data_IF_938822708446
#
_entry.id   IF_938822708446
#
_cell.length_a   1.000
_cell.length_b   1.000
_cell.length_c   1.000
_cell.angle_alpha   90.00
_cell.angle_beta   90.00
_cell.angle_gamma   90.00
#
_symmetry.space_group_name_H-M   'P 1'
#
loop_
_entity.id
_entity.type
_entity.pdbx_description
1 polymer ?
#
# COMPACT_ATOMS: atom_id res chain seq x y z
N UNK A 1 -34.71 -4.36 29.65
CA UNK A 1 -33.18 -5.44 30.31
C UNK A 1 -32.71 -5.76 28.49
N UNK A 2 -32.85 -5.36 27.46
CA UNK A 2 -32.12 -5.50 26.23
C UNK A 2 -31.04 -4.50 25.72
N UNK A 3 -30.93 -3.42 26.15
CA UNK A 3 -30.18 -2.33 26.02
C UNK A 3 -28.93 -2.53 26.79
N UNK A 4 -28.70 -2.81 27.95
CA UNK A 4 -27.39 -3.44 28.72
C UNK A 4 -26.63 -4.91 27.84
N UNK A 5 -27.35 -5.99 27.43
CA UNK A 5 -26.61 -6.44 27.10
C UNK A 5 -25.91 -6.29 25.28
N UNK A 6 -26.82 -5.30 24.52
CA UNK A 6 -26.52 -4.79 23.44
C UNK A 6 -25.11 -3.78 23.83
N UNK A 7 -25.07 -3.01 24.66
CA UNK A 7 -24.05 -2.58 24.68
C UNK A 7 -22.46 -2.93 25.08
N UNK A 8 -22.86 -3.93 26.07
CA UNK A 8 -22.02 -5.07 26.48
C UNK A 8 -20.84 -5.74 24.58
N UNK A 9 -21.91 -6.13 24.19
CA UNK A 9 -21.88 -7.25 23.08
C UNK A 9 -20.90 -6.00 22.21
N UNK A 10 -21.74 -4.93 22.32
CA UNK A 10 -20.89 -3.64 20.99
C UNK A 10 -19.09 -3.45 21.20
N UNK A 11 -19.28 -3.30 23.23
CA UNK A 11 -17.56 -3.03 23.36
C UNK A 11 -16.28 -4.21 23.21
N UNK A 12 -17.32 -5.65 23.28
CA UNK A 12 -16.46 -6.80 22.70
C UNK A 12 -16.32 -6.88 21.71
N UNK A 13 -16.66 -6.63 20.73
CA UNK A 13 -16.78 -6.49 19.27
C UNK A 13 -15.64 -5.24 19.01
N UNK A 14 -16.00 -3.86 19.63
CA UNK A 14 -15.08 -3.13 19.35
C UNK A 14 -13.49 -3.27 20.23
N UNK A 15 -13.45 -3.85 21.25
CA UNK A 15 -12.36 -4.33 21.79
C UNK A 15 -11.32 -5.50 20.94
N UNK A 16 -12.28 -6.81 20.45
CA UNK A 16 -11.66 -7.21 19.78
C UNK A 16 -11.54 -6.67 18.23
N UNK A 17 -11.83 -5.80 17.60
CA UNK A 17 -12.04 -5.14 16.34
C UNK A 17 -10.24 -4.31 17.06
N UNK A 18 -10.15 -3.73 18.07
CA UNK A 18 -8.84 -2.91 18.07
C UNK A 18 -7.92 -3.99 18.06
N UNK A 19 -7.45 -5.21 19.05
CA UNK A 19 -6.65 -6.05 18.99
C UNK A 19 -6.29 -6.19 17.75
N UNK A 20 -7.40 -7.02 16.65
CA UNK A 20 -6.92 -7.33 15.59
C UNK A 20 -6.16 -6.23 14.46
N UNK A 21 -6.76 -4.31 14.86
CA UNK A 21 -6.26 -3.80 13.95
C UNK A 21 -4.93 -3.15 14.60
N UNK A 22 -4.71 -3.38 15.85
CA UNK A 22 -2.90 -3.29 16.66
C UNK A 22 -1.83 -4.44 16.70
N UNK A 23 -2.76 -5.59 16.06
CA UNK A 23 -1.84 -6.42 15.53
C UNK A 23 -1.48 -6.48 14.12
N UNK A 24 -2.31 -6.00 13.37
CA UNK A 24 -2.22 -5.91 12.14
C UNK A 24 -1.28 -4.60 11.50
N UNK A 25 -1.05 -3.52 12.35
CA UNK A 25 -0.49 -2.86 12.50
C UNK A 25 0.88 -2.85 13.14
N UNK A 26 0.70 -3.54 14.15
CA UNK A 26 2.64 -4.30 14.61
C UNK A 26 3.38 -4.90 13.53
N UNK A 27 2.54 -6.05 12.71
CA UNK A 27 3.02 -6.91 11.62
C UNK A 27 3.55 -6.28 10.65
N UNK A 28 2.46 -5.18 9.88
CA UNK A 28 3.26 -4.09 8.98
C UNK A 28 3.72 -3.82 9.31
N UNK A 29 4.55 -2.86 10.64
CA UNK A 29 5.57 -2.39 10.73
C UNK A 29 6.46 -2.96 10.82
N UNK A 30 7.00 -4.01 11.00
CA UNK A 30 7.66 -4.87 11.25
C UNK A 30 8.42 -5.52 10.08
N UNK A 31 7.06 -5.77 9.00
CA UNK A 31 7.54 -6.70 7.92
C UNK A 31 7.80 -5.28 6.56
N UNK A 32 7.74 -3.92 6.92
CA UNK A 32 7.79 -2.83 6.25
C UNK A 32 9.78 -2.83 6.73
N UNK A 33 10.47 -2.55 7.34
CA UNK A 33 11.75 -2.50 7.68
C UNK A 33 12.40 -3.96 7.56
N UNK A 34 12.00 -5.18 7.47
CA UNK A 34 12.23 -6.18 7.07
C UNK A 34 12.27 -6.50 5.73
N UNK A 35 11.78 -6.06 4.90
CA UNK A 35 11.52 -5.47 3.40
C UNK A 35 12.03 -4.71 2.96
N UNK A 36 12.77 -3.64 3.54
CA UNK A 36 14.01 -2.89 3.09
C UNK A 36 15.10 -3.27 3.62
N UNK A 37 15.43 -3.95 4.78
CA UNK A 37 16.57 -5.06 5.36
C UNK A 37 17.04 -6.07 4.12
N UNK A 38 15.76 -6.44 3.68
CA UNK A 38 16.27 -7.77 2.57
C UNK A 38 16.84 -7.34 1.16
N UNK A 39 16.19 -6.00 0.23
CA UNK A 39 16.48 -5.34 -0.15
C UNK A 39 17.79 -4.74 -0.59
N UNK A 40 18.31 -4.14 0.91
CA UNK A 40 19.96 -3.75 0.71
C UNK A 40 20.52 -4.95 1.44
N UNK A 41 20.09 -6.20 1.67
CA UNK A 41 21.04 -7.04 1.86
C UNK A 41 21.35 -7.84 0.15
N UNK A 42 20.16 -7.80 -0.64
CA UNK A 42 20.40 -8.24 -2.16
C UNK A 42 21.21 -7.62 -2.97
N UNK A 43 21.11 -6.00 -2.44
CA UNK A 43 21.92 -5.19 -2.92
C UNK A 43 23.42 -5.03 -2.82
N UNK A 44 23.56 -5.35 -1.65
CA UNK A 44 25.24 -6.14 -0.89
C UNK A 44 25.58 -7.34 -1.62
N UNK A 45 24.79 -8.41 -1.78
CA UNK A 45 25.27 -9.72 -2.35
C UNK A 45 25.42 -9.37 -3.81
N UNK A 46 25.06 -8.31 -4.79
CA UNK A 46 25.63 -8.67 -5.92
C UNK A 46 26.97 -7.49 -6.31
N UNK A 47 27.78 -8.35 -6.21
CA UNK A 47 28.77 -7.07 -6.88
C UNK A 47 28.82 -6.47 -8.38
N UNK A 48 28.94 -5.09 -7.49
CA UNK A 48 28.69 -3.98 -8.66
C UNK A 48 29.08 -3.67 -9.92
N UNK A 49 30.28 -4.68 -10.36
CA UNK A 49 30.58 -5.15 -11.74
C UNK A 49 29.81 -5.93 -12.94
N UNK A 50 28.98 -7.04 -12.23
CA UNK A 50 28.35 -8.23 -13.07
C UNK A 50 27.54 -7.69 -13.84
N UNK A 51 27.51 -8.21 -15.36
CA UNK A 51 25.81 -8.26 -15.87
C UNK A 51 24.70 -8.71 -14.99
N UNK A 52 24.91 -9.91 -13.92
CA UNK A 52 24.05 -10.63 -13.48
C UNK A 52 23.24 -9.46 -12.40
N UNK A 53 23.95 -8.59 -11.82
CA UNK A 53 23.77 -7.59 -10.73
C UNK A 53 22.55 -6.25 -11.47
N UNK A 54 23.13 -6.27 -12.53
CA UNK A 54 22.08 -5.64 -13.53
C UNK A 54 20.85 -6.06 -14.23
N UNK A 55 20.74 -7.37 -14.31
CA UNK A 55 19.66 -8.46 -14.40
C UNK A 55 18.51 -8.74 -13.50
N UNK A 56 19.41 -9.07 -12.33
CA UNK A 56 18.63 -9.09 -10.84
C UNK A 56 18.01 -8.13 -10.44
N UNK A 57 18.64 -6.53 -10.47
CA UNK A 57 18.40 -6.03 -9.97
C UNK A 57 17.29 -4.77 -11.25
N UNK A 58 17.20 -4.85 -12.36
CA UNK A 58 16.01 -4.84 -13.40
C UNK A 58 15.06 -5.59 -12.92
N UNK A 59 15.13 -7.09 -13.09
CA UNK A 59 13.92 -8.00 -12.16
C UNK A 59 13.22 -7.80 -10.89
N UNK A 60 13.82 -7.51 -10.48
CA UNK A 60 13.20 -6.80 -9.01
C UNK A 60 12.61 -5.38 -8.82
N UNK A 61 13.71 -4.53 -9.83
CA UNK A 61 12.68 -2.95 -9.97
C UNK A 61 11.84 -3.16 -10.50
N UNK A 62 11.41 -4.40 -12.04
CA UNK A 62 10.35 -4.24 -12.39
C UNK A 62 9.23 -5.02 -11.19
N UNK A 63 9.25 -6.16 -10.62
CA UNK A 63 8.84 -6.94 -9.65
C UNK A 63 7.72 -5.87 -9.02
N UNK A 64 8.59 -4.64 -8.34
CA UNK A 64 8.37 -3.97 -7.07
C UNK A 64 7.18 -2.62 -7.96
N UNK A 65 7.69 -2.03 -9.23
CA UNK A 65 6.56 -1.44 -10.02
C UNK A 65 5.70 -2.07 -10.27
N UNK A 66 4.97 -3.30 -10.81
CA UNK A 66 4.27 -4.07 -10.51
C UNK A 66 3.17 -4.52 -9.43
N UNK A 67 3.54 -4.37 -7.90
CA UNK A 67 3.51 -4.64 -7.00
C UNK A 67 2.83 -3.03 -6.65
N UNK A 68 3.25 -1.94 -6.65
CA UNK A 68 3.11 -0.68 -6.61
C UNK A 68 1.68 -0.24 -7.43
N UNK A 69 1.75 -0.82 -8.86
CA UNK A 69 0.68 -0.48 -9.51
C UNK A 69 -0.62 -1.45 -9.21
N UNK A 70 -0.35 -2.44 -8.78
CA UNK A 70 -1.67 -3.58 -8.27
C UNK A 70 -2.38 -3.07 -6.87
N UNK A 71 -1.25 -3.09 -5.86
CA UNK A 71 -1.68 -1.89 -4.86
C UNK A 71 -2.71 -0.55 -4.73
N UNK A 72 -2.10 0.21 -6.13
CA UNK A 72 -2.78 1.60 -6.55
C UNK A 72 -4.17 1.22 -7.36
N UNK A 73 -4.28 0.20 -8.16
CA UNK A 73 -5.35 0.01 -8.90
C UNK A 73 -6.69 -0.97 -7.82
N UNK A 74 -5.85 -2.06 -7.43
CA UNK A 74 -6.84 -3.09 -6.24
C UNK A 74 -7.32 -2.54 -5.26
N UNK A 75 -5.99 -2.08 -4.73
CA UNK A 75 -6.45 -1.30 -3.07
C UNK A 75 -6.94 -0.19 -3.10
N UNK A 76 -6.56 0.63 -3.74
CA UNK A 76 -6.84 2.22 -3.48
C UNK A 76 -8.16 2.20 -4.48
N UNK A 77 -8.24 2.03 -5.54
CA UNK A 77 -9.27 2.28 -6.79
C UNK A 77 -10.40 1.21 -6.26
N UNK A 78 -10.49 0.39 -6.10
CA UNK A 78 -11.43 -0.16 -5.77
C UNK A 78 -12.19 0.24 -4.40
N UNK A 79 -10.87 0.40 -2.82
CA UNK A 79 -11.73 1.12 -2.41
C UNK A 79 -12.54 2.36 -2.68
N UNK A 80 -12.29 3.20 -3.57
CA UNK A 80 -12.67 4.75 -4.28
C UNK A 80 -14.20 3.85 -4.78
N UNK A 81 -14.11 2.69 -5.33
CA UNK A 81 -15.04 2.66 -6.30
C UNK A 81 -16.40 1.72 -5.59
N UNK A 82 -15.34 0.90 -4.36
CA UNK A 82 -16.95 0.73 -3.49
C UNK A 82 -17.48 2.25 -2.14
N UNK A 83 -16.71 2.94 -2.45
CA UNK A 83 -17.74 3.71 -1.35
C UNK A 83 -19.09 4.43 -2.36
N UNK A 84 -19.74 4.02 -1.46
CA UNK A 84 -21.19 4.52 -1.64
C UNK A 84 -21.41 6.15 -1.94
N UNK A 85 -20.72 6.78 -1.20
CA UNK A 85 -20.33 8.25 -1.85
C UNK A 85 -19.51 8.43 -3.41
N UNK A 86 -19.00 8.07 -3.63
CA UNK A 86 -18.11 8.50 -4.86
C UNK A 86 -19.05 7.75 -6.07
N UNK A 87 -19.34 6.83 -5.89
CA UNK A 87 -20.14 5.45 -6.81
C UNK A 87 -21.39 6.34 -7.73
N UNK A 88 -21.92 7.23 -6.65
CA UNK A 88 -23.01 8.42 -7.39
C UNK A 88 -22.33 10.04 -8.29
N UNK A 89 -21.01 9.84 -7.91
CA UNK A 89 -20.68 11.36 -8.77
C UNK A 89 -19.49 10.93 -9.60
N UNK A 90 -19.52 10.49 -10.93
CA UNK A 90 -18.42 10.43 -11.74
C UNK A 90 -17.21 11.55 -11.91
N UNK A 91 -17.88 12.83 -11.43
CA UNK A 91 -17.06 13.57 -11.36
C UNK A 91 -16.15 13.45 -10.03
N UNK A 92 -16.22 12.85 -9.14
CA UNK A 92 -15.37 13.03 -7.91
C UNK A 92 -14.72 11.53 -8.09
N UNK A 93 -14.98 10.90 -8.76
CA UNK A 93 -13.98 9.92 -9.36
C UNK A 93 -12.89 10.25 -10.33
N UNK A 94 -13.38 10.91 -11.06
CA UNK A 94 -12.45 11.86 -12.15
C UNK A 94 -11.50 12.57 -11.22
N UNK A 95 -11.43 13.50 -10.09
CA UNK A 95 -10.79 13.78 -9.31
C UNK A 95 -9.87 13.66 -8.38
N UNK A 96 -10.31 12.02 -8.20
CA UNK A 96 -9.30 11.43 -7.44
C UNK A 96 -8.44 10.45 -8.09
N UNK A 97 -8.61 9.83 -9.46
CA UNK A 97 -7.93 9.87 -10.36
C UNK A 97 -7.07 10.62 -10.99
N UNK A 98 -7.35 12.06 -11.07
CA UNK A 98 -6.76 13.27 -11.77
C UNK A 98 -5.73 13.05 -10.85
N UNK A 99 -5.92 13.12 -9.28
CA UNK A 99 -4.67 13.89 -7.90
C UNK A 99 -4.06 12.46 -8.63
N UNK A 100 -4.56 11.46 -8.41
CA UNK A 100 -3.27 9.74 -8.88
C UNK A 100 -2.22 10.45 -9.71
N UNK A 101 -3.19 10.50 -10.79
CA UNK A 101 -2.15 10.67 -11.95
C UNK A 101 -1.28 12.08 -11.52
N UNK A 102 -1.64 12.94 -11.19
CA UNK A 102 -0.75 14.52 -10.58
C UNK A 102 -0.08 14.01 -9.61
N UNK A 103 -0.11 13.29 -8.83
CA UNK A 103 1.00 12.49 -8.17
C UNK A 103 2.04 11.59 -8.44
N UNK A 104 1.81 11.20 -9.82
CA UNK A 104 2.37 10.23 -10.87
C UNK A 104 3.27 10.70 -11.38
N UNK A 105 2.74 11.62 -12.13
CA UNK A 105 3.84 12.95 -12.91
C UNK A 105 4.56 13.43 -11.82
N UNK A 106 4.63 14.04 -10.51
CA UNK A 106 5.23 14.73 -9.90
C UNK A 106 6.62 13.39 -9.72
N UNK A 107 6.17 12.44 -9.41
CA UNK A 107 7.12 11.73 -9.21
C UNK A 107 8.16 11.00 -10.43
N UNK A 108 7.55 11.36 -11.56
CA UNK A 108 8.30 11.34 -13.02
C UNK A 108 9.16 12.62 -12.96
N UNK A 109 8.91 13.98 -12.38
CA UNK A 109 9.69 14.81 -12.86
C UNK A 109 10.44 14.74 -11.97
N UNK A 110 10.44 14.00 -10.56
CA UNK A 110 11.56 14.74 -9.82
C UNK A 110 13.00 13.27 -10.01
N UNK A 111 11.97 12.29 -10.98
CA UNK A 111 12.91 11.01 -11.14
C UNK A 111 14.35 11.90 -12.30
N UNK A 112 13.56 12.83 -13.08
CA UNK A 112 14.56 13.28 -14.05
C UNK A 112 15.61 13.86 -13.37
N UNK A 113 16.25 14.21 -12.26
CA UNK A 113 16.34 15.37 -11.25
C UNK A 113 17.05 14.37 -10.42
N UNK A 114 17.02 13.00 -9.75
CA UNK A 114 17.85 12.44 -9.15
C UNK A 114 18.67 11.57 -9.73
#
# INVERSE_FOLDING_TARGET
MTHAQLKVLSQLLAEYTNVKKFVMAFFFSVTTPFGIGIRIALSSVYMINSPTALITGGLLNGCYAGLLIYMALVDLLAAEFMGLMLQGSVKLQLICFGSALLGCCGMSVLAKWA
#
